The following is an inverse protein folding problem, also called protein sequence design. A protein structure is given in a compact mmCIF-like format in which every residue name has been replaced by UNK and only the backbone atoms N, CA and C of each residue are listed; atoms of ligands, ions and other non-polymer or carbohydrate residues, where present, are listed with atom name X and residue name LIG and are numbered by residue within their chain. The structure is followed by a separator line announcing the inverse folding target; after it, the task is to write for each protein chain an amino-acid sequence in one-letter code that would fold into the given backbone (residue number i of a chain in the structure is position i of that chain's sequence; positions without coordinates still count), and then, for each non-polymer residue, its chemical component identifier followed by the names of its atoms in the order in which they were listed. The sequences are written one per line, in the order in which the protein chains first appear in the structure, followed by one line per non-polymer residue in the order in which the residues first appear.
data_IF_155379788059
#
_entry.id   IF_155379788059
#
_cell.length_a   1.000
_cell.length_b   1.000
_cell.length_c   1.000
_cell.angle_alpha   90.00
_cell.angle_beta   90.00
_cell.angle_gamma   90.00
#
_symmetry.space_group_name_H-M   'P 1'
#
loop_
_entity.id
_entity.type
_entity.pdbx_description
1 polymer ?
#
# COMPACT_ATOMS: atom_id res chain seq x y z
N UNK A 1 71.67 6.34 -0.43
CA UNK A 1 72.63 5.05 0.76
C UNK A 1 71.46 4.07 0.10
N UNK A 2 72.39 3.52 -0.51
CA UNK A 2 72.45 1.95 0.47
C UNK A 2 71.50 1.42 1.47
N UNK A 3 71.31 0.20 1.77
CA UNK A 3 71.03 -0.95 1.11
C UNK A 3 70.33 -1.87 2.01
N UNK A 4 69.64 -3.09 2.13
CA UNK A 4 69.48 -3.88 1.22
C UNK A 4 68.48 -5.05 1.21
N UNK A 5 67.94 -6.08 0.54
CA UNK A 5 67.10 -7.16 0.29
C UNK A 5 67.10 -7.68 1.61
N UNK A 6 66.23 -9.30 1.70
CA UNK A 6 66.36 -10.77 0.95
C UNK A 6 65.00 -11.05 1.74
N UNK A 7 63.72 -11.37 0.43
CA UNK A 7 64.02 -12.53 -0.23
C UNK A 7 63.57 -14.16 0.80
N UNK A 8 62.54 -14.32 0.41
CA UNK A 8 62.41 -15.96 1.25
C UNK A 8 61.26 -16.73 0.03
N UNK A 9 61.21 -17.27 -0.90
CA UNK A 9 60.51 -18.23 -1.69
C UNK A 9 60.72 -19.74 -1.08
N UNK A 10 59.15 -19.96 -0.68
CA UNK A 10 59.75 -22.13 -0.57
C UNK A 10 58.35 -22.12 -1.39
N UNK A 11 58.60 -23.05 -2.20
CA UNK A 11 57.22 -23.61 -2.81
C UNK A 11 56.67 -24.80 -2.44
N UNK A 12 55.03 -25.15 -2.16
CA UNK A 12 54.31 -26.46 -1.73
C UNK A 12 53.70 -26.41 -2.73
N UNK A 13 53.67 -26.83 -3.76
CA UNK A 13 52.19 -27.87 -4.53
C UNK A 13 52.00 -29.00 -4.16
N UNK A 14 50.73 -29.17 -3.58
CA UNK A 14 50.16 -30.58 -3.59
C UNK A 14 48.46 -30.67 -3.88
N UNK A 15 48.35 -31.31 -5.34
CA UNK A 15 46.85 -31.47 -6.01
C UNK A 15 46.57 -32.68 -5.76
N UNK A 16 45.89 -32.67 -5.71
CA UNK A 16 44.87 -34.47 -5.99
C UNK A 16 43.56 -34.38 -6.67
N UNK A 17 43.05 -34.03 -7.68
CA UNK A 17 41.64 -34.64 -8.14
C UNK A 17 41.24 -35.88 -7.94
N UNK A 18 39.92 -36.41 -7.93
CA UNK A 18 38.98 -37.32 -8.59
C UNK A 18 38.00 -37.98 -7.48
N UNK A 19 36.58 -38.65 -8.31
CA UNK A 19 36.14 -38.06 -9.51
C UNK A 19 34.60 -38.59 -9.46
N UNK A 20 34.03 -37.80 -10.14
CA UNK A 20 32.40 -38.21 -10.81
C UNK A 20 31.07 -38.25 -9.79
N UNK A 21 30.30 -38.11 -10.23
CA UNK A 21 28.89 -38.09 -9.88
C UNK A 21 27.41 -37.41 -10.54
N UNK A 22 27.86 -37.61 -11.94
CA UNK A 22 26.62 -37.59 -12.55
C UNK A 22 25.41 -38.64 -12.22
N UNK A 23 24.50 -38.29 -12.61
CA UNK A 23 23.53 -39.30 -12.79
C UNK A 23 22.01 -38.05 -13.38
N UNK A 24 21.92 -38.75 -14.33
CA UNK A 24 20.72 -38.53 -15.11
C UNK A 24 19.31 -38.98 -14.17
N UNK A 25 18.28 -38.01 -14.39
CA UNK A 25 16.96 -38.58 -14.12
C UNK A 25 15.99 -37.05 -14.89
N UNK A 26 15.85 -37.37 -16.53
CA UNK A 26 14.32 -37.00 -17.24
C UNK A 26 13.66 -35.59 -16.66
N UNK A 27 13.34 -34.99 -17.80
CA UNK A 27 13.01 -34.45 -18.45
C UNK A 27 10.90 -34.39 -17.46
N UNK A 28 10.60 -33.83 -16.84
CA UNK A 28 9.10 -33.66 -17.09
C UNK A 28 8.96 -32.23 -17.21
N UNK A 29 6.94 -32.30 -17.61
CA UNK A 29 7.15 -31.23 -18.59
C UNK A 29 6.73 -29.88 -17.76
N UNK A 30 7.27 -28.57 -17.69
CA UNK A 30 6.88 -27.25 -17.31
C UNK A 30 5.05 -27.19 -17.68
N UNK A 31 4.51 -27.62 -16.78
CA UNK A 31 2.77 -27.20 -17.03
C UNK A 31 2.83 -25.49 -16.59
N UNK A 32 2.18 -24.87 -17.63
CA UNK A 32 1.69 -23.84 -16.91
C UNK A 32 1.14 -24.06 -15.78
N UNK A 33 1.76 -23.13 -14.46
CA UNK A 33 1.31 -22.93 -13.11
C UNK A 33 1.03 -21.29 -13.30
N UNK A 34 -0.55 -21.90 -13.95
CA UNK A 34 -1.57 -20.68 -13.90
C UNK A 34 -1.86 -20.85 -11.75
N UNK A 35 -1.18 -20.38 -11.20
CA UNK A 35 -2.12 -20.30 -9.74
C UNK A 35 -2.91 -19.62 -9.75
N UNK A 36 -4.08 -19.98 -9.38
CA UNK A 36 -5.22 -19.55 -8.90
C UNK A 36 -4.97 -19.83 -7.60
N UNK A 37 -5.76 -18.99 -7.15
CA UNK A 37 -5.99 -18.99 -5.49
C UNK A 37 -6.05 -20.33 -4.30
N UNK A 38 -5.00 -20.31 -4.00
CA UNK A 38 -4.85 -21.88 -3.64
C UNK A 38 -5.72 -22.12 -2.33
N UNK A 39 -7.12 -23.36 -2.02
CA UNK A 39 -7.86 -23.14 -0.99
C UNK A 39 -6.93 -23.33 0.19
N UNK A 40 -6.09 -23.97 0.50
CA UNK A 40 -5.13 -24.48 1.76
C UNK A 40 -4.88 -23.18 2.06
N UNK A 41 -4.41 -21.89 2.02
CA UNK A 41 -4.21 -20.48 2.46
C UNK A 41 -5.34 -20.43 3.30
N UNK A 42 -6.60 -19.98 2.50
CA UNK A 42 -7.94 -19.50 3.40
C UNK A 42 -8.43 -20.76 4.29
N UNK A 43 -7.84 -22.48 3.92
CA UNK A 43 -8.37 -23.44 5.08
C UNK A 43 -7.42 -23.19 6.41
N UNK A 44 -6.35 -22.67 6.25
CA UNK A 44 -5.41 -22.97 7.33
C UNK A 44 -5.79 -21.62 7.99
N UNK A 45 -6.17 -20.21 7.78
CA UNK A 45 -6.88 -19.13 8.03
C UNK A 45 -7.87 -19.74 9.34
N UNK A 46 -9.00 -20.33 8.45
CA UNK A 46 -10.13 -20.40 8.98
C UNK A 46 -9.55 -21.88 10.31
N UNK A 47 -8.83 -22.61 10.17
CA UNK A 47 -8.22 -23.20 11.10
C UNK A 47 -7.30 -23.01 12.40
N UNK A 48 -6.67 -21.30 11.88
CA UNK A 48 -6.31 -20.77 13.06
C UNK A 48 -7.00 -19.76 13.64
N UNK A 49 -8.69 -19.01 13.54
CA UNK A 49 -9.18 -18.65 13.85
C UNK A 49 -9.96 -19.62 14.79
N UNK A 50 -10.31 -20.67 14.21
CA UNK A 50 -10.81 -21.68 14.44
C UNK A 50 -10.50 -22.34 16.42
N UNK A 51 -9.14 -22.38 15.92
CA UNK A 51 -8.25 -22.71 17.22
C UNK A 51 -8.16 -21.58 18.40
N UNK A 52 -8.30 -20.46 17.71
CA UNK A 52 -8.36 -19.59 18.91
C UNK A 52 -9.66 -19.03 19.51
N UNK A 53 -10.56 -19.21 18.78
CA UNK A 53 -12.01 -19.17 19.22
C UNK A 53 -11.81 -20.35 20.45
N UNK A 54 -11.71 -21.11 20.11
CA UNK A 54 -11.82 -22.88 21.01
C UNK A 54 -10.44 -22.81 22.54
N UNK A 55 -9.52 -21.93 22.20
CA UNK A 55 -9.07 -21.67 22.89
C UNK A 55 -9.27 -20.37 23.77
N UNK A 56 -10.01 -19.41 23.56
CA UNK A 56 -10.52 -18.72 24.46
C UNK A 56 -9.43 -17.49 24.10
N UNK A 57 -8.70 -17.33 23.38
CA UNK A 57 -8.21 -16.13 23.26
C UNK A 57 -8.54 -15.01 22.54
N UNK A 58 -9.78 -15.04 21.84
CA UNK A 58 -10.62 -14.10 21.14
C UNK A 58 -12.15 -14.70 21.04
N UNK A 59 -13.05 -13.38 20.80
CA UNK A 59 -14.13 -13.83 20.62
C UNK A 59 -15.15 -13.29 19.04
N UNK A 60 -15.74 -14.36 18.82
CA UNK A 60 -16.38 -13.71 17.28
C UNK A 60 -15.55 -13.57 16.03
N UNK A 61 -16.63 -13.57 15.34
CA UNK A 61 -15.48 -13.03 14.04
C UNK A 61 -16.39 -11.96 12.92
N UNK A 62 -17.51 -11.84 13.63
CA UNK A 62 -18.37 -10.36 12.78
C UNK A 62 -18.56 -9.54 14.40
N UNK A 63 -19.10 -8.19 13.32
CA UNK A 63 -19.10 -7.08 14.55
C UNK A 63 -19.88 -6.12 13.43
N UNK A 64 -20.57 -4.87 14.42
CA UNK A 64 -21.00 -3.72 13.42
C UNK A 64 -20.66 -2.51 14.51
N UNK A 65 -20.48 -1.21 14.01
CA UNK A 65 -20.12 -0.29 14.72
C UNK A 65 -21.21 1.06 14.89
N UNK A 66 -21.38 1.15 15.92
CA UNK A 66 -22.52 1.89 16.52
C UNK A 66 -21.76 3.76 16.16
N UNK A 67 -20.47 3.59 16.69
CA UNK A 67 -19.80 4.80 17.04
C UNK A 67 -18.79 5.33 15.96
N UNK A 68 -18.91 6.56 15.45
CA UNK A 68 -17.32 7.01 14.44
C UNK A 68 -16.46 6.78 14.79
N UNK A 69 -15.21 6.23 14.08
CA UNK A 69 -13.50 6.16 14.90
C UNK A 69 -13.05 7.94 15.30
N UNK A 70 -13.63 8.52 15.22
CA UNK A 70 -12.92 9.95 15.30
C UNK A 70 -14.49 11.03 15.21
N UNK A 71 -14.48 11.90 15.82
CA UNK A 71 -15.30 13.26 16.06
C UNK A 71 -15.61 13.87 14.69
N UNK A 72 -16.47 13.46 14.00
CA UNK A 72 -17.03 13.60 12.82
C UNK A 72 -17.65 15.18 12.88
N UNK A 73 -18.30 15.61 14.01
CA UNK A 73 -18.39 17.34 14.02
C UNK A 73 -17.25 18.01 13.87
N UNK A 74 -16.01 18.18 14.51
CA UNK A 74 -14.98 18.43 14.23
C UNK A 74 -14.28 18.08 12.90
N UNK A 75 -14.35 16.77 12.17
CA UNK A 75 -13.65 16.73 11.15
C UNK A 75 -14.44 17.49 9.79
N UNK A 76 -13.76 17.87 8.83
CA UNK A 76 -14.26 18.59 7.82
C UNK A 76 -13.91 17.39 6.44
N UNK A 77 -12.89 16.72 6.02
CA UNK A 77 -13.17 15.85 5.02
C UNK A 77 -12.67 13.75 5.15
N UNK A 78 -13.21 13.35 4.38
CA UNK A 78 -12.82 11.53 4.96
C UNK A 78 -12.79 11.34 3.38
N UNK A 79 -11.29 10.84 3.45
CA UNK A 79 -10.96 10.56 2.20
C UNK A 79 -11.08 8.72 1.93
N UNK A 80 -11.27 8.50 0.63
CA UNK A 80 -11.49 6.91 0.49
C UNK A 80 -9.54 6.40 0.54
N UNK A 81 -10.07 4.65 0.69
CA UNK A 81 -8.69 3.80 0.30
C UNK A 81 -8.14 4.81 -1.47
N UNK A 82 -7.27 3.88 -1.92
CA UNK A 82 -6.49 3.45 -3.55
C UNK A 82 -5.87 4.99 -3.80
N UNK A 83 -5.31 5.99 -2.96
CA UNK A 83 -4.91 7.30 -3.19
C UNK A 83 -3.64 6.66 -3.45
N UNK A 84 -2.68 7.35 -4.50
CA UNK A 84 -1.03 7.21 -4.22
C UNK A 84 -0.59 8.85 -4.29
N UNK A 85 0.65 8.67 -3.17
CA UNK A 85 1.34 10.03 -2.38
C UNK A 85 2.24 9.64 -2.48
N UNK A 86 3.48 10.30 -2.88
CA UNK A 86 4.99 10.30 -2.22
C UNK A 86 5.32 8.61 -2.10
N UNK A 87 5.76 8.32 -1.35
CA UNK A 87 5.85 6.59 -0.75
C UNK A 87 4.94 5.65 -1.17
N UNK A 88 4.07 5.83 -1.47
CA UNK A 88 2.29 5.32 -1.21
C UNK A 88 2.47 5.30 -2.92
N UNK A 89 3.35 4.46 -3.47
CA UNK A 89 3.55 3.98 -4.70
C UNK A 89 1.78 3.14 -5.25
N UNK A 90 1.80 2.28 -4.60
CA UNK A 90 0.47 1.42 -4.58
C UNK A 90 -0.60 2.06 -4.17
N UNK A 91 -1.82 1.71 -4.41
CA UNK A 91 -2.93 2.52 -3.71
C UNK A 91 -3.49 2.06 -2.17
N UNK A 92 -3.39 3.11 -1.49
CA UNK A 92 -3.15 3.01 -0.17
C UNK A 92 -4.19 2.79 0.18
N UNK A 93 -4.30 1.84 1.51
CA UNK A 93 -4.93 0.56 2.41
C UNK A 93 -5.51 0.92 3.56
N UNK A 94 -5.48 2.52 3.69
CA UNK A 94 -6.20 3.41 4.94
C UNK A 94 -7.10 4.32 4.34
N UNK A 95 -8.12 4.85 4.97
CA UNK A 95 -8.57 6.17 5.16
C UNK A 95 -7.84 7.11 5.56
N UNK A 96 -8.26 8.58 5.58
CA UNK A 96 -7.73 9.57 6.03
C UNK A 96 -9.05 10.13 6.61
N UNK A 97 -9.24 10.45 8.03
CA UNK A 97 -9.62 11.54 8.60
C UNK A 97 -9.26 13.06 8.54
N UNK A 98 -9.74 14.13 8.08
CA UNK A 98 -8.90 15.65 8.25
C UNK A 98 -9.95 16.77 8.54
N UNK A 99 -8.72 18.13 9.02
CA UNK A 99 -9.62 19.12 9.16
C UNK A 99 -7.66 19.79 9.20
N UNK A 100 -7.80 19.77 8.44
CA UNK A 100 -5.95 20.67 7.68
C UNK A 100 -6.10 22.07 8.92
N UNK A 101 -7.69 22.85 9.24
CA UNK A 101 -7.42 24.35 9.61
C UNK A 101 -7.41 23.87 10.97
N UNK A 102 -7.04 22.75 11.35
CA UNK A 102 -7.39 22.54 12.71
C UNK A 102 -5.52 23.19 13.74
N UNK A 103 -5.78 23.69 14.73
CA UNK A 103 -4.60 23.93 15.57
C UNK A 103 -4.30 23.60 17.16
N UNK A 104 -4.07 22.22 16.93
CA UNK A 104 -3.48 21.40 18.65
C UNK A 104 -4.47 20.02 18.37
N UNK A 105 -4.24 19.15 19.15
CA UNK A 105 -4.26 17.91 19.48
C UNK A 105 -5.85 17.70 19.89
N UNK A 106 -7.24 18.34 19.21
CA UNK A 106 -7.69 18.43 19.95
C UNK A 106 -9.14 17.53 19.47
N UNK A 107 -9.03 17.02 18.48
CA UNK A 107 -10.55 16.35 17.85
C UNK A 107 -10.25 14.79 18.09
N UNK A 108 -11.10 14.47 18.82
CA UNK A 108 -11.28 13.22 19.58
C UNK A 108 -11.49 11.86 18.44
N UNK A 109 -10.21 11.20 18.81
CA UNK A 109 -10.52 9.40 18.56
C UNK A 109 -10.79 8.69 19.31
N UNK A 110 -12.46 7.41 18.94
CA UNK A 110 -13.31 6.98 19.34
C UNK A 110 -12.43 5.34 19.13
N UNK A 111 -12.46 5.04 20.08
CA UNK A 111 -13.08 2.72 19.64
C UNK A 111 -14.44 2.88 18.90
N UNK A 112 -14.47 2.45 17.85
CA UNK A 112 -15.90 1.77 17.08
C UNK A 112 -16.76 1.08 17.65
N UNK A 113 -16.36 0.21 18.05
CA UNK A 113 -16.63 -0.90 19.10
C UNK A 113 -15.97 -1.16 20.04
N UNK A 114 -16.54 -2.03 20.93
CA UNK A 114 -15.61 -2.59 21.81
C UNK A 114 -14.90 -3.58 21.65
N UNK A 115 -13.65 -4.03 22.09
CA UNK A 115 -12.15 -4.39 21.96
C UNK A 115 -11.36 -4.59 22.84
N UNK A 116 -9.98 -4.64 22.13
CA UNK A 116 -8.58 -4.67 22.82
C UNK A 116 -7.42 -4.22 21.95
N UNK A 117 -6.99 -2.85 23.33
CA UNK A 117 -5.98 -2.35 22.07
C UNK A 117 -4.40 -3.63 21.83
N UNK A 118 -4.52 -4.10 21.26
CA UNK A 118 -3.14 -5.33 21.32
C UNK A 118 -1.57 -4.48 20.95
N UNK A 119 -1.72 -3.61 20.20
CA UNK A 119 -0.46 -3.18 19.66
C UNK A 119 -0.14 -1.42 19.55
N UNK A 120 0.78 -0.77 20.48
CA UNK A 120 1.09 0.46 20.09
C UNK A 120 2.59 1.03 19.70
N UNK A 121 2.68 1.13 18.59
CA UNK A 121 3.88 1.75 18.10
C UNK A 121 3.80 3.60 18.06
N UNK A 122 5.41 4.13 18.56
CA UNK A 122 5.57 5.49 18.51
C UNK A 122 6.08 5.42 17.35
N UNK A 123 6.02 6.71 16.52
CA UNK A 123 5.58 6.70 14.77
C UNK A 123 7.62 7.40 14.78
N UNK A 124 8.21 6.20 13.56
CA UNK A 124 9.51 6.90 13.29
C UNK A 124 9.71 8.36 13.04
N UNK A 125 10.37 8.68 13.70
CA UNK A 125 11.14 10.25 13.74
C UNK A 125 9.95 11.49 14.21
N UNK A 126 8.79 11.30 14.99
CA UNK A 126 8.18 11.92 15.97
C UNK A 126 8.48 12.00 17.07
N UNK A 127 8.01 13.19 17.82
CA UNK A 127 8.11 14.06 18.73
C UNK A 127 7.87 12.57 20.56
N UNK A 128 8.85 12.66 21.43
CA UNK A 128 8.33 11.84 22.45
C UNK A 128 7.43 11.97 22.85
N UNK A 129 5.87 11.15 23.69
CA UNK A 129 4.63 11.76 23.90
C UNK A 129 3.14 11.99 22.63
N UNK A 130 3.69 12.10 21.72
CA UNK A 130 3.44 12.51 20.50
C UNK A 130 3.58 11.63 19.08
N UNK A 131 2.29 11.43 18.95
CA UNK A 131 2.49 10.60 17.05
C UNK A 131 2.51 8.96 17.21
N UNK A 132 1.02 7.82 17.22
CA UNK A 132 1.28 6.67 17.22
C UNK A 132 0.58 6.57 16.32
N UNK A 133 0.61 5.32 15.85
CA UNK A 133 0.15 3.90 15.29
C UNK A 133 -0.38 3.31 16.84
N UNK A 134 -1.79 2.69 16.44
CA UNK A 134 -2.31 1.73 17.11
C UNK A 134 -3.44 0.99 16.46
N UNK A 135 -3.23 -0.80 17.10
CA UNK A 135 -4.30 -1.78 16.76
C UNK A 135 -5.14 -1.81 17.99
N UNK A 136 -6.49 -2.16 17.43
CA UNK A 136 -7.86 -2.59 17.90
C UNK A 136 -8.69 -3.85 17.81
N UNK A 137 -8.06 -5.07 18.35
CA UNK A 137 -9.00 -5.91 17.96
C UNK A 137 -10.48 -6.54 18.34
N UNK A 138 -11.41 -5.73 17.59
CA UNK A 138 -12.67 -6.49 18.03
C UNK A 138 -13.24 -7.67 17.84
N UNK A 139 -12.58 -8.39 16.89
CA UNK A 139 -13.43 -10.07 17.35
C UNK A 139 -11.92 -10.65 16.60
N UNK A 140 -12.11 -12.03 16.20
CA UNK A 140 -10.84 -12.75 16.34
C UNK A 140 -10.49 -12.55 14.99
N UNK A 141 -11.15 -11.86 14.02
CA UNK A 141 -11.09 -11.42 12.39
C UNK A 141 -10.99 -10.08 12.53
N UNK A 142 -11.91 -9.50 13.02
CA UNK A 142 -11.85 -7.87 12.81
C UNK A 142 -10.76 -6.97 13.85
N UNK A 143 -10.58 -5.87 13.15
CA UNK A 143 -9.28 -5.03 13.54
C UNK A 143 -9.70 -3.97 13.39
N UNK A 144 -9.56 -2.45 13.87
CA UNK A 144 -8.92 -1.44 13.28
C UNK A 144 -7.47 -0.73 13.65
N UNK A 145 -7.03 -0.07 13.06
CA UNK A 145 -5.39 0.34 12.76
C UNK A 145 -5.92 2.15 12.71
N UNK A 146 -5.31 2.67 14.27
CA UNK A 146 -5.06 4.20 13.60
C UNK A 146 -3.60 4.31 13.28
N UNK A 147 -3.28 4.99 12.49
CA UNK A 147 -2.04 5.77 12.37
C UNK A 147 -2.36 7.55 12.73
N UNK A 148 -1.42 8.36 13.41
CA UNK A 148 -1.45 9.79 13.73
C UNK A 148 -1.82 9.80 14.54
N UNK A 149 -2.10 8.57 15.21
CA UNK A 149 -2.98 9.36 16.95
C UNK A 149 -1.77 10.44 17.58
N UNK A 150 -2.12 11.49 17.49
CA UNK A 150 -1.09 12.68 18.25
C UNK A 150 -1.09 12.10 20.01
N UNK A 151 -1.56 12.41 20.59
CA UNK A 151 -1.76 12.47 21.76
C UNK A 151 -2.84 11.10 22.62
N UNK A 152 -2.25 10.20 23.48
CA UNK A 152 -3.14 9.85 24.36
C UNK A 152 -4.09 10.63 24.82
N UNK A 153 -5.22 9.88 25.23
CA UNK A 153 -6.25 10.27 26.52
C UNK A 153 -5.44 9.72 27.78
N UNK A 154 -5.72 10.83 28.97
CA UNK A 154 -4.72 9.92 29.90
C UNK A 154 -4.74 8.81 31.12
N UNK A 155 -6.22 7.77 30.52
CA UNK A 155 -6.10 6.44 30.48
C UNK A 155 -4.99 5.55 29.82
N UNK A 156 -4.70 6.39 28.75
CA UNK A 156 -3.79 5.02 27.87
C UNK A 156 -1.78 5.62 27.99
N UNK A 157 -2.01 6.97 27.79
CA UNK A 157 -0.58 7.84 28.46
C UNK A 157 0.71 6.47 29.12
N UNK A 158 0.37 5.85 30.11
CA UNK A 158 1.24 4.98 30.95
C UNK A 158 1.43 3.86 29.83
N UNK A 159 0.87 3.64 28.62
CA UNK A 159 1.39 2.30 27.55
C UNK A 159 1.69 2.74 26.57
N UNK A 160 1.89 4.12 26.49
CA UNK A 160 2.97 4.64 25.53
C UNK A 160 4.23 4.50 25.23
N UNK A 161 4.86 3.87 24.51
CA UNK A 161 6.26 3.44 24.38
C UNK A 161 6.89 4.54 24.38
N UNK A 162 8.72 5.09 24.56
CA UNK A 162 9.06 5.76 24.22
C UNK A 162 9.66 5.84 22.84
N UNK A 163 10.62 7.18 22.31
CA UNK A 163 10.87 6.87 20.91
C UNK A 163 11.22 6.07 20.19
N UNK A 164 10.54 6.07 18.43
CA UNK A 164 10.51 4.78 18.13
C UNK A 164 10.41 2.92 18.50
N UNK A 165 9.53 3.41 19.97
CA UNK A 165 9.40 2.13 20.64
C UNK A 165 7.99 1.28 20.07
N UNK A 166 7.75 0.31 20.69
CA UNK A 166 6.63 -1.09 20.42
C UNK A 166 6.68 -1.31 21.64
N UNK A 167 5.32 -1.31 21.88
CA UNK A 167 4.68 -2.11 23.11
C UNK A 167 3.54 -3.06 22.98
N UNK A 168 4.10 -4.32 22.80
CA UNK A 168 2.49 -5.20 22.89
C UNK A 168 1.42 -4.99 24.02
N UNK A 169 0.16 -5.02 24.05
CA UNK A 169 -0.43 -4.46 25.42
C UNK A 169 -1.54 -5.57 24.95
N UNK A 170 -2.55 -5.00 26.39
CA UNK A 170 -4.21 -5.66 25.94
C UNK A 170 -4.84 -4.81 27.10
N UNK A 171 -5.19 -3.91 26.73
CA UNK A 171 -6.49 -2.80 26.97
C UNK A 171 -7.56 -2.72 26.21
N UNK A 172 -8.59 -3.20 27.63
CA UNK A 172 -9.85 -3.37 27.33
C UNK A 172 -10.37 -1.84 27.29
N UNK A 173 -10.79 -1.60 25.99
CA UNK A 173 -11.75 -0.76 25.38
C UNK A 173 -13.19 -0.79 25.20
N UNK A 174 -13.79 -0.39 25.27
CA UNK A 174 -15.64 -0.09 25.28
C UNK A 174 -15.85 0.79 24.24
N UNK A 175 -17.21 0.62 23.69
CA UNK A 175 -17.44 1.32 22.42
C UNK A 175 -17.88 2.42 21.97
N UNK A 176 -17.21 3.49 21.80
CA UNK A 176 -17.33 4.97 21.85
C UNK A 176 -16.07 5.20 22.77
N UNK A 177 -15.36 4.83 23.62
CA UNK A 177 -14.85 4.94 24.33
C UNK A 177 -13.53 5.93 23.38
N UNK A 178 -13.50 7.39 24.16
CA UNK A 178 -11.93 8.26 23.77
C UNK A 178 -10.36 7.59 24.27
N UNK A 179 -10.11 7.08 23.09
CA UNK A 179 -8.67 6.80 23.09
C UNK A 179 -7.59 7.57 23.05
N UNK A 180 -7.70 8.96 22.30
CA UNK A 180 -6.98 9.99 22.49
C UNK A 180 -7.31 11.29 21.47
N UNK A 181 -6.54 11.84 20.57
CA UNK A 181 -6.83 12.97 20.10
C UNK A 181 -5.80 13.31 18.78
N UNK A 182 -5.98 13.60 17.87
CA UNK A 182 -5.23 14.08 16.53
C UNK A 182 -5.32 15.85 16.35
N UNK A 183 -4.63 15.94 15.70
CA UNK A 183 -4.43 17.55 14.90
C UNK A 183 -4.63 17.82 13.70
N UNK A 184 -4.31 17.43 12.47
CA UNK A 184 -5.12 17.70 11.35
C UNK A 184 -5.62 16.51 10.07
N UNK A 185 -4.72 15.51 10.54
CA UNK A 185 -5.17 13.96 10.24
C UNK A 185 -4.62 12.73 11.15
N UNK A 186 -5.40 11.76 10.51
CA UNK A 186 -5.56 10.50 11.10
C UNK A 186 -5.94 9.66 10.04
N UNK A 187 -5.15 8.55 10.37
CA UNK A 187 -5.45 7.32 9.16
C UNK A 187 -6.06 6.31 9.88
N UNK A 188 -7.28 5.82 9.50
CA UNK A 188 -7.89 4.71 9.53
C UNK A 188 -7.71 3.45 8.57
N UNK A 189 -7.35 2.38 9.19
CA UNK A 189 -7.57 1.40 8.48
C UNK A 189 -8.73 0.27 9.51
N UNK A 190 -9.30 -0.64 8.57
CA UNK A 190 -10.12 -1.51 8.87
C UNK A 190 -9.96 -2.96 8.35
N UNK A 191 -9.35 -4.08 8.76
CA UNK A 191 -8.95 -5.03 8.16
C UNK A 191 -9.53 -6.27 9.03
N UNK A 192 -10.79 -6.97 7.81
CA UNK A 192 -10.96 -8.15 8.19
C UNK A 192 -10.43 -10.00 7.81
N UNK A 193 -10.01 -10.48 8.59
CA UNK A 193 -9.31 -12.00 8.12
C UNK A 193 -10.33 -12.75 7.52
N UNK A 194 -11.50 -12.76 7.74
CA UNK A 194 -12.33 -13.52 6.41
C UNK A 194 -12.52 -13.09 4.97
N UNK A 195 -12.42 -11.61 4.82
CA UNK A 195 -12.37 -11.18 3.69
C UNK A 195 -10.52 -11.47 2.74
N UNK A 196 -10.77 -11.39 1.70
CA UNK A 196 -9.70 -12.10 0.83
C UNK A 196 -10.22 -10.64 -0.79
N UNK A 197 -9.09 -10.00 -1.12
CA UNK A 197 -9.22 -8.85 -1.96
C UNK A 197 -8.85 -9.64 -3.28
N UNK A 198 -9.50 -10.47 -3.71
CA UNK A 198 -9.17 -10.90 -5.26
C UNK A 198 -8.50 -9.88 -6.47
N UNK A 199 -8.87 -8.91 -6.46
CA UNK A 199 -8.08 -8.35 -7.35
C UNK A 199 -6.53 -7.66 -6.90
N UNK A 200 -5.78 -8.81 -5.97
CA UNK A 200 -4.46 -8.64 -5.70
C UNK A 200 -3.65 -10.44 -6.01
N UNK A 201 -3.61 -10.09 -7.38
CA UNK A 201 -3.35 -11.74 -8.33
C UNK A 201 -2.36 -12.80 -7.60
N UNK A 202 -1.34 -12.50 -7.15
CA UNK A 202 -0.45 -12.87 -6.11
C UNK A 202 -0.22 -12.58 -4.68
N UNK A 203 -1.11 -12.84 -3.84
CA UNK A 203 -1.42 -11.89 -2.48
C UNK A 203 -0.04 -12.53 -1.30
N UNK A 204 1.15 -13.34 -2.13
CA UNK A 204 2.34 -13.32 -1.45
C UNK A 204 3.11 -12.41 -1.61
N UNK A 205 3.05 -11.53 -2.60
CA UNK A 205 3.70 -10.59 -2.47
C UNK A 205 3.50 -9.58 -1.64
N UNK A 206 2.46 -9.32 -0.87
CA UNK A 206 1.92 -8.41 0.09
C UNK A 206 2.16 -8.93 1.95
N UNK A 207 3.00 -10.22 1.55
CA UNK A 207 3.83 -11.09 2.46
C UNK A 207 4.63 -9.42 3.78
N UNK A 208 4.92 -8.51 3.67
CA UNK A 208 5.38 -7.34 4.38
C UNK A 208 4.34 -6.83 4.97
N UNK A 209 3.24 -6.53 4.51
CA UNK A 209 2.22 -6.22 5.09
C UNK A 209 1.20 -6.74 4.76
N UNK A 210 1.33 -7.71 5.45
CA UNK A 210 -0.02 -8.74 4.68
C UNK A 210 -1.56 -8.55 5.22
N UNK A 211 -1.86 -7.75 6.15
CA UNK A 211 -3.43 -7.14 6.21
C UNK A 211 -3.55 -6.51 4.95
N UNK A 212 -2.86 -6.20 3.68
CA UNK A 212 -3.47 -5.33 3.16
C UNK A 212 -4.30 -5.79 1.95
N UNK A 213 -4.52 -7.35 1.84
CA UNK A 213 -5.51 -8.09 1.47
C UNK A 213 -6.86 -8.77 1.91
N UNK A 214 -6.25 -8.00 3.08
CA UNK A 214 -7.86 -8.26 3.78
C UNK A 214 -8.28 -6.42 4.57
N UNK A 215 -8.19 -5.65 3.53
CA UNK A 215 -9.03 -4.89 3.87
C UNK A 215 -10.37 -4.85 3.03
N UNK A 216 -11.36 -4.35 3.83
CA UNK A 216 -12.78 -4.23 3.41
C UNK A 216 -13.65 -3.12 2.79
N UNK A 217 -14.92 -3.25 2.59
CA UNK A 217 -15.56 -1.75 2.37
C UNK A 217 -15.88 -1.42 3.50
N UNK A 218 -14.98 -0.40 4.36
CA UNK A 218 -15.19 0.43 5.42
C UNK A 218 -17.12 0.37 5.69
N UNK A 219 -17.65 1.25 5.04
CA UNK A 219 -18.86 1.38 5.07
C UNK A 219 -20.11 0.35 5.31
N UNK A 220 -19.41 -0.62 5.25
CA UNK A 220 -20.63 -1.88 5.66
C UNK A 220 -20.42 -2.40 7.01
N UNK A 221 -19.36 -2.15 7.69
CA UNK A 221 -19.27 -2.27 9.40
C UNK A 221 -20.24 -0.80 10.08
N UNK A 222 -20.04 -0.33 9.59
CA UNK A 222 -20.49 0.64 10.55
C UNK A 222 -22.58 0.62 10.70
N UNK A 223 -23.03 1.46 11.06
CA UNK A 223 -24.32 1.05 11.28
C UNK A 223 -25.11 2.68 11.53
N UNK A 224 -26.39 2.82 10.75
CA UNK A 224 -26.71 4.26 10.87
C UNK A 224 -27.03 4.59 12.49
N UNK A 225 -26.84 5.97 12.61
CA UNK A 225 -26.37 7.38 11.71
C UNK A 225 -25.23 7.38 11.39
N UNK A 226 -24.24 6.59 11.88
CA UNK A 226 -22.92 6.84 11.66
C UNK A 226 -22.38 6.86 10.54
N UNK A 227 -22.72 5.51 9.64
CA UNK A 227 -22.57 5.44 8.02
C UNK A 227 -22.76 6.35 7.36
N UNK A 228 -24.24 6.99 7.34
CA UNK A 228 -24.62 8.31 6.29
C UNK A 228 -23.52 9.22 6.91
N UNK A 229 -23.50 9.55 8.19
CA UNK A 229 -22.55 10.78 8.26
C UNK A 229 -21.08 10.43 7.91
N UNK A 230 -20.55 8.97 7.66
CA UNK A 230 -19.11 8.87 6.99
C UNK A 230 -19.14 9.43 5.65
N UNK A 231 -20.16 8.72 4.86
CA UNK A 231 -21.09 8.96 3.60
C UNK A 231 -20.86 10.82 3.31
N UNK A 232 -21.37 11.35 3.86
CA UNK A 232 -21.27 12.81 4.27
C UNK A 232 -19.98 13.27 3.92
N UNK A 233 -19.06 12.87 4.80
CA UNK A 233 -17.94 13.44 5.17
C UNK A 233 -17.14 13.00 3.71
N UNK A 234 -17.07 11.97 3.26
CA UNK A 234 -16.50 11.27 1.78
C UNK A 234 -16.10 12.43 0.77
N UNK A 235 -14.85 12.56 0.15
CA UNK A 235 -14.69 13.38 -0.91
C UNK A 235 -15.04 12.74 -2.17
N UNK A 236 -14.98 11.26 -1.87
CA UNK A 236 -15.37 10.52 -3.15
C UNK A 236 -16.72 10.39 -3.65
N UNK A 237 -17.26 10.35 -4.58
CA UNK A 237 -18.65 9.91 -5.30
C UNK A 237 -19.03 8.86 -6.50
N UNK A 238 -17.77 8.27 -6.69
CA UNK A 238 -17.98 7.00 -7.65
C UNK A 238 -18.12 6.05 -6.55
N UNK A 239 -18.33 4.79 -7.52
CA UNK A 239 -19.01 3.56 -6.29
C UNK A 239 -16.97 2.79 -6.86
N UNK A 240 -16.74 1.77 -5.71
CA UNK A 240 -17.02 1.75 -4.48
C UNK A 240 -16.67 3.31 -3.50
N UNK A 241 -17.79 4.02 -3.32
CA UNK A 241 -17.28 5.36 -2.29
C UNK A 241 -16.35 4.95 -1.37
N UNK A 242 -15.69 3.95 -0.85
CA UNK A 242 -14.89 3.74 -0.26
C UNK A 242 -13.15 3.89 -0.76
N UNK A 243 -13.19 3.51 -2.39
CA UNK A 243 -12.27 3.20 -2.87
C UNK A 243 -12.27 2.20 -2.86
N UNK A 244 -10.97 1.89 -3.58
CA UNK A 244 -10.71 0.33 -3.76
C UNK A 244 -8.90 0.31 -3.68
N UNK A 245 -8.29 -0.92 -3.88
CA UNK A 245 -6.53 -0.77 -3.53
C UNK A 245 -6.16 -1.97 -4.28
N UNK A 246 -7.02 -3.25 -4.59
CA UNK A 246 -6.84 -4.87 -5.49
C UNK A 246 -7.61 -4.33 -6.93
N UNK A 247 -6.46 -3.30 -7.60
CA UNK A 247 -6.64 -3.43 -9.42
C UNK A 247 -6.16 -4.11 -10.45
N UNK A 248 -5.85 -5.29 -9.95
CA UNK A 248 -4.79 -6.26 -10.56
C UNK A 248 -5.97 -7.00 -11.65
N UNK A 249 -5.75 -7.03 -12.86
CA UNK A 249 -6.47 -7.92 -13.41
C UNK A 249 -5.45 -8.72 -14.11
N UNK A 250 -5.25 -10.37 -14.11
CA UNK A 250 -4.41 -11.53 -14.58
C UNK A 250 -4.46 -11.01 -16.07
N UNK A 251 -3.09 -11.30 -16.72
CA UNK A 251 -2.88 -10.88 -17.76
C UNK A 251 -2.86 -9.74 -18.85
N UNK A 252 -3.27 -8.55 -17.84
CA UNK A 252 -3.48 -7.49 -18.28
C UNK A 252 -2.87 -6.12 -17.91
N UNK A 253 -2.12 -5.18 -18.09
CA UNK A 253 -0.90 -4.27 -17.70
C UNK A 253 -2.08 -3.54 -16.05
N UNK A 254 -2.30 -3.36 -16.05
CA UNK A 254 -4.01 -2.79 -14.98
C UNK A 254 -3.48 -3.91 -13.47
N UNK A 255 -3.34 -2.80 -12.56
CA UNK A 255 -2.43 -3.36 -11.61
C UNK A 255 -1.06 -2.70 -10.60
N UNK A 256 -0.92 -3.17 -9.26
CA UNK A 256 0.53 -3.10 -8.71
C UNK A 256 1.42 -3.90 -9.45
N UNK A 257 3.23 -3.87 -9.38
CA UNK A 257 4.02 -4.46 -10.09
C UNK A 257 4.96 -4.25 -8.69
N UNK A 258 5.66 -5.35 -8.88
CA UNK A 258 7.30 -5.22 -7.81
C UNK A 258 8.49 -5.60 -8.95
N UNK A 259 9.41 -4.55 -8.28
CA UNK A 259 10.90 -4.99 -9.29
C UNK A 259 10.90 -6.75 -9.37
N UNK A 260 11.17 -7.04 -10.19
CA UNK A 260 11.68 -8.81 -9.90
C UNK A 260 13.10 -9.39 -9.02
N UNK A 261 12.89 -9.90 -7.83
CA UNK A 261 13.71 -10.30 -6.84
C UNK A 261 13.53 -9.32 -5.65
N UNK A 262 12.71 -8.08 -5.43
CA UNK A 262 12.80 -7.24 -4.37
C UNK A 262 11.73 -7.58 -3.26
N UNK A 263 11.54 -9.05 -3.07
CA UNK A 263 10.37 -9.11 -2.17
C UNK A 263 9.02 -8.95 -2.10
N UNK A 264 8.69 -8.15 -3.16
CA UNK A 264 7.36 -7.88 -3.37
C UNK A 264 7.25 -6.56 -2.66
N UNK A 265 6.26 -5.85 -1.95
CA UNK A 265 5.86 -5.00 -0.94
C UNK A 265 7.00 -4.79 -0.42
N UNK A 266 7.46 -5.68 0.67
CA UNK A 266 8.29 -5.48 1.67
C UNK A 266 9.78 -4.97 1.18
N UNK A 267 9.88 -4.74 -0.26
CA UNK A 267 10.94 -4.07 -0.97
C UNK A 267 12.07 -4.67 -0.51
N UNK A 268 13.34 -4.48 -1.10
CA UNK A 268 14.70 -4.81 -1.43
C UNK A 268 15.71 -4.36 0.01
N UNK A 269 15.03 -3.27 0.32
CA UNK A 269 16.01 -2.74 1.18
C UNK A 269 16.44 -3.07 2.38
N UNK A 270 17.53 -2.89 3.06
CA UNK A 270 17.67 -2.85 4.25
C UNK A 270 17.06 -2.23 5.58
N UNK A 271 16.89 -1.03 4.94
CA UNK A 271 15.92 0.48 5.40
C UNK A 271 14.65 0.28 5.01
N UNK A 272 13.61 -0.05 6.02
CA UNK A 272 12.34 0.47 5.95
C UNK A 272 11.82 1.81 5.14
N UNK A 273 13.17 2.63 5.34
CA UNK A 273 12.71 4.24 4.62
C UNK A 273 12.97 3.88 3.37
N UNK A 274 12.83 3.25 2.76
CA UNK A 274 13.16 3.11 1.13
C UNK A 274 12.25 2.03 0.34
N UNK A 275 11.14 1.47 1.10
CA UNK A 275 10.97 0.18 0.62
C UNK A 275 9.97 0.18 -1.10
N UNK A 276 9.78 1.58 -0.73
CA UNK A 276 8.90 1.64 -2.52
C UNK A 276 9.58 1.52 -3.89
N UNK A 277 10.69 1.79 -3.84
CA UNK A 277 11.96 2.46 -4.63
C UNK A 277 11.56 0.88 -5.80
N UNK A 278 11.66 -0.03 -5.40
CA UNK A 278 10.86 -1.61 -6.48
C UNK A 278 9.36 -1.58 -6.75
N UNK A 279 8.54 -0.65 -6.45
CA UNK A 279 7.08 -0.26 -6.67
C UNK A 279 6.80 0.30 -7.92
N UNK A 280 5.31 -0.23 -8.72
CA UNK A 280 5.17 0.69 -9.73
C UNK A 280 3.73 -0.10 -10.08
N UNK A 281 3.07 0.98 -9.88
CA UNK A 281 1.42 0.96 -10.29
C UNK A 281 1.13 1.53 -11.58
N UNK A 282 -0.16 0.53 -12.42
CA UNK A 282 -1.14 1.18 -13.69
C UNK A 282 -2.47 1.21 -12.90
N UNK A 283 -2.91 2.27 -12.29
CA UNK A 283 -4.07 2.30 -11.80
C UNK A 283 -5.13 2.99 -11.96
N UNK A 284 -6.12 3.70 -11.04
CA UNK A 284 -6.87 4.66 -11.32
C UNK A 284 -6.76 5.62 -10.16
N UNK A 285 -7.20 7.10 -10.40
CA UNK A 285 -6.94 8.40 -9.24
C UNK A 285 -8.09 7.83 -8.09
N UNK A 286 -7.97 7.93 -7.37
CA UNK A 286 -8.83 7.64 -6.17
C UNK A 286 -9.89 8.44 -5.91
N UNK A 287 -10.10 9.89 -6.75
CA UNK A 287 -11.68 10.74 -7.08
C UNK A 287 -11.76 10.64 -8.48
N UNK A 288 -11.04 10.31 -9.31
CA UNK A 288 -12.11 10.73 -10.76
C UNK A 288 -11.31 8.91 -11.21
N UNK A 289 -11.76 8.35 -11.33
CA UNK A 289 -11.65 6.66 -11.43
C UNK A 289 -12.17 6.80 -13.11
N UNK A 290 -11.60 7.25 -13.80
CA UNK A 290 -12.22 7.80 -15.16
C UNK A 290 -10.34 7.62 -15.67
N UNK A 291 -9.36 8.70 -14.91
CA UNK A 291 -8.25 9.40 -15.08
C UNK A 291 -7.43 7.45 -14.85
N UNK A 292 -6.13 7.34 -15.38
CA UNK A 292 -4.98 6.41 -15.82
C UNK A 292 -4.13 7.43 -14.98
N UNK A 293 -3.59 6.87 -13.71
CA UNK A 293 -2.08 7.30 -12.53
C UNK A 293 -1.23 6.19 -13.01
N UNK A 294 -0.16 6.46 -13.21
CA UNK A 294 1.23 5.94 -13.46
C UNK A 294 1.81 6.45 -12.16
N UNK A 295 2.33 5.35 -11.15
CA UNK A 295 3.03 5.52 -10.07
C UNK A 295 4.14 4.78 -10.26
N UNK A 296 5.03 5.81 -10.05
CA UNK A 296 6.57 5.35 -10.01
C UNK A 296 7.45 4.83 -8.46
N UNK A 297 7.74 4.38 -7.82
CA UNK A 297 8.61 4.34 -6.93
C UNK A 297 10.16 4.62 -7.05
N UNK A 298 10.41 4.75 -7.95
CA UNK A 298 12.12 5.28 -8.49
C UNK A 298 12.07 5.92 -10.30
N UNK A 299 11.59 7.41 -9.78
CA UNK A 299 11.50 8.23 -10.33
C UNK A 299 13.08 9.14 -10.79
N UNK A 300 13.74 9.18 -12.04
CA UNK A 300 14.56 9.64 -12.36
C UNK A 300 16.04 9.57 -11.21
N UNK A 301 15.68 8.11 -10.94
CA UNK A 301 16.62 7.59 -9.30
C UNK A 301 16.96 8.46 -7.76
N UNK A 302 15.88 8.83 -7.82
CA UNK A 302 15.34 9.97 -7.06
C UNK A 302 14.33 9.42 -5.91
N UNK A 303 13.58 9.24 -6.39
CA UNK A 303 12.41 8.81 -5.15
C UNK A 303 11.12 8.53 -6.15
N UNK A 304 9.89 8.23 -5.82
CA UNK A 304 8.78 8.23 -6.00
C UNK A 304 7.72 9.79 -6.57
N UNK A 305 7.11 8.91 -7.63
CA UNK A 305 6.51 9.93 -8.37
C UNK A 305 5.36 9.79 -8.79
N UNK A 306 4.19 9.97 -8.75
CA UNK A 306 2.48 9.85 -9.39
C UNK A 306 2.55 11.02 -10.37
N UNK A 307 2.12 10.41 -11.73
CA UNK A 307 1.65 10.81 -12.62
C UNK A 307 0.71 10.62 -13.49
N UNK A 308 -0.32 11.48 -14.14
CA UNK A 308 -1.59 11.30 -14.99
C UNK A 308 -0.79 10.83 -16.31
N UNK A 309 -1.79 10.00 -17.09
CA UNK A 309 -1.24 9.86 -18.61
C UNK A 309 -1.84 10.71 -19.73
N UNK A 310 -1.23 11.18 -20.10
CA UNK A 310 -1.34 12.46 -21.73
C UNK A 310 -2.49 11.45 -22.44
N UNK A 311 -3.33 12.22 -22.92
CA UNK A 311 -4.54 11.47 -23.68
C UNK A 311 -4.99 10.77 -22.97
N UNK A 312 -4.72 9.62 -21.60
CA UNK A 312 -5.70 8.86 -20.92
C UNK A 312 -5.74 7.66 -22.04
N UNK A 313 -4.98 6.86 -22.81
CA UNK A 313 -5.57 6.08 -23.28
C UNK A 313 -3.51 5.74 -23.58
N UNK A 314 -3.68 4.35 -24.15
CA UNK A 314 -4.55 3.11 -23.99
C UNK A 314 -4.60 2.67 -22.44
N UNK A 315 -5.59 2.42 -22.08
CA UNK A 315 -6.23 1.89 -20.70
C UNK A 315 -5.69 0.61 -20.63
N UNK A 316 -5.18 0.57 -19.36
CA UNK A 316 -3.60 -0.52 -18.98
C UNK A 316 -4.57 -1.99 -18.83
N UNK A 317 -6.20 -1.85 -18.64
CA UNK A 317 -6.83 -2.92 -18.61
C UNK A 317 -7.19 -3.62 -19.35
N UNK A 318 -7.03 -2.84 -21.07
CA UNK A 318 -7.05 -3.66 -21.99
C UNK A 318 -5.69 -4.46 -22.35
N UNK A 319 -4.73 -3.79 -22.17
CA UNK A 319 -3.11 -3.84 -22.73
C UNK A 319 -2.97 -5.27 -22.06
N UNK A 320 -2.53 -6.35 -22.99
CA UNK A 320 -1.85 -7.73 -22.53
C UNK A 320 -0.86 -8.25 -23.37
N UNK A 321 -0.74 -9.46 -22.85
CA UNK A 321 0.80 -10.30 -23.32
C UNK A 321 0.91 -10.07 -25.37
N UNK A 322 -0.49 -9.79 -26.18
CA UNK A 322 -0.48 -9.38 -26.96
C UNK A 322 -0.41 -8.37 -27.67
N UNK A 323 -0.09 -7.28 -27.21
CA UNK A 323 0.19 -5.90 -27.25
C UNK A 323 1.56 -5.88 -27.49
N UNK A 324 1.92 -5.35 -28.39
CA UNK A 324 3.58 -4.76 -28.87
C UNK A 324 3.45 -3.60 -27.87
N UNK A 325 4.95 -2.85 -27.44
CA UNK A 325 5.98 -2.23 -26.76
C UNK A 325 4.48 -0.77 -26.67
N UNK A 326 4.24 -0.62 -25.55
CA UNK A 326 3.15 0.61 -24.91
C UNK A 326 4.01 1.93 -24.80
N UNK A 327 3.72 3.10 -24.99
CA UNK A 327 4.32 3.94 -24.94
C UNK A 327 3.48 5.06 -24.09
N UNK A 328 3.92 5.82 -22.74
CA UNK A 328 2.98 7.12 -22.26
C UNK A 328 3.68 7.77 -22.18
N UNK A 329 3.13 9.17 -22.55
CA UNK A 329 3.77 10.28 -21.91
C UNK A 329 2.64 10.79 -21.00
N UNK A 330 3.81 11.25 -19.86
CA UNK A 330 3.60 11.38 -18.15
C UNK A 330 3.41 12.73 -18.35
N UNK A 331 2.35 13.23 -17.71
CA UNK A 331 2.04 14.58 -17.30
C UNK A 331 1.31 14.93 -15.48
N UNK A 332 1.68 16.28 -15.32
CA UNK A 332 1.18 16.60 -13.90
C UNK A 332 -0.37 16.73 -13.98
N UNK A 333 -0.98 17.16 -13.05
CA UNK A 333 -2.27 17.15 -13.27
C UNK A 333 -3.00 17.87 -11.91
N UNK A 334 -3.90 18.45 -11.55
CA UNK A 334 -4.15 19.05 -11.16
C UNK A 334 -5.77 18.70 -10.63
N UNK A 335 -6.59 19.16 -9.42
CA UNK A 335 -8.26 18.33 -9.39
C UNK A 335 -9.05 19.68 -9.43
N UNK A 336 -10.21 19.49 -10.37
CA UNK A 336 -11.59 20.43 -10.10
C UNK A 336 -12.67 20.04 -9.91
N UNK A 337 -13.22 20.99 -9.60
CA UNK A 337 -14.89 20.86 -8.81
C UNK A 337 -15.68 20.84 -10.83
N UNK A 338 -17.14 20.07 -10.13
CA UNK A 338 -17.96 20.39 -11.29
C UNK A 338 -18.24 21.45 -12.39
N UNK A 339 -17.43 22.77 -11.70
CA UNK A 339 -17.39 24.21 -12.13
C UNK A 339 -16.67 24.34 -13.03
N UNK A 340 -15.05 23.43 -12.82
CA UNK A 340 -14.01 23.61 -13.71
C UNK A 340 -13.55 24.24 -12.77
N UNK A 341 -13.37 24.82 -11.29
CA UNK A 341 -12.88 25.66 -10.47
C UNK A 341 -11.78 24.70 -9.89
N UNK A 342 -10.23 25.03 -9.91
CA UNK A 342 -9.43 24.64 -9.14
C UNK A 342 -9.92 24.04 -7.69
N UNK A 343 -9.68 23.19 -7.28
CA UNK A 343 -9.88 22.75 -5.81
C UNK A 343 -8.45 22.74 -4.96
N UNK A 344 -8.66 23.67 -4.10
CA UNK A 344 -7.51 23.88 -2.41
C UNK A 344 -6.92 22.72 -1.92
N UNK A 345 -7.60 21.19 -2.35
CA UNK A 345 -6.76 20.07 -2.01
C UNK A 345 -7.00 19.91 -0.19
N UNK A 346 -7.65 20.81 0.73
CA UNK A 346 -8.25 20.41 1.65
C UNK A 346 -10.22 20.59 2.06
N UNK A 347 -11.00 20.91 1.03
CA UNK A 347 -12.31 21.76 1.25
C UNK A 347 -13.05 20.38 0.83
N UNK A 348 -14.09 20.34 1.38
CA UNK A 348 -14.78 19.35 1.11
C UNK A 348 -15.58 19.51 0.07
N UNK A 349 -15.13 18.59 -1.41
CA UNK A 349 -15.50 18.89 -2.71
C UNK A 349 -16.25 17.60 -3.14
N UNK A 350 -17.10 17.70 -3.67
CA UNK A 350 -18.10 16.08 -4.31
C UNK A 350 -17.80 16.06 -5.62
N UNK A 351 -17.26 14.70 -6.28
CA UNK A 351 -17.64 14.81 -7.89
C UNK A 351 -16.13 15.51 -8.64
N UNK A 352 -14.76 15.59 -7.82
CA UNK A 352 -13.57 16.01 -8.53
C UNK A 352 -13.41 15.40 -9.49
N UNK A 353 -12.62 16.25 -10.80
CA UNK A 353 -12.40 15.26 -11.78
C UNK A 353 -10.82 16.37 -12.08
N UNK A 354 -10.01 15.34 -12.83
CA UNK A 354 -8.46 15.69 -13.12
C UNK A 354 -8.37 15.98 -14.37
N UNK A 355 -7.29 17.57 -14.52
CA UNK A 355 -7.37 18.39 -15.71
C UNK A 355 -5.54 18.24 -16.04
N UNK A 356 -5.37 17.50 -16.83
CA UNK A 356 -4.01 17.37 -17.15
C UNK A 356 -2.82 18.66 -17.86
N UNK A 357 -1.89 19.08 -16.95
CA UNK A 357 -1.08 19.98 -17.83
C UNK A 357 -0.63 20.16 -19.32
N UNK A 358 -0.11 20.69 -19.73
CA UNK A 358 0.25 20.57 -20.84
C UNK A 358 2.08 19.95 -21.08
N UNK A 359 2.75 20.11 -20.43
CA UNK A 359 3.87 20.00 -20.22
C UNK A 359 4.60 18.41 -20.15
N UNK A 360 4.75 17.57 -20.81
CA UNK A 360 5.87 16.38 -20.41
C UNK A 360 6.56 16.13 -19.88
N UNK A 361 6.72 15.91 -18.69
CA UNK A 361 7.40 15.30 -17.61
C UNK A 361 8.24 13.95 -18.22
N UNK A 362 7.92 13.07 -19.09
CA UNK A 362 9.20 12.10 -19.19
C UNK A 362 7.81 11.05 -20.04
N UNK A 363 8.76 9.84 -20.47
CA UNK A 363 7.91 8.98 -21.44
C UNK A 363 8.34 7.60 -20.08
N UNK A 364 7.19 6.76 -19.83
CA UNK A 364 7.63 5.24 -19.67
C UNK A 364 7.16 4.24 -21.16
N UNK A 365 8.81 3.54 -21.40
CA UNK A 365 8.06 2.26 -21.78
C UNK A 365 7.53 1.14 -20.96
N UNK A 366 6.58 0.43 -21.68
CA UNK A 366 6.23 -0.68 -20.88
C UNK A 366 5.83 -1.90 -22.07
N UNK A 367 6.19 -3.18 -21.62
CA UNK A 367 5.25 -3.81 -22.49
C UNK A 367 5.10 -5.57 -21.42
N UNK A 368 4.13 -6.40 -21.87
CA UNK A 368 4.10 -7.37 -21.38
C UNK A 368 4.59 -8.33 -22.11
N UNK A 369 5.57 -9.26 -20.76
CA UNK A 369 6.45 -10.11 -22.12
C UNK A 369 5.70 -11.86 -21.00
N UNK A 370 5.17 -12.09 -19.86
CA UNK A 370 4.26 -12.81 -19.49
C UNK A 370 2.56 -11.80 -18.80
N UNK A 371 1.90 -12.64 -18.49
CA UNK A 371 0.92 -12.42 -17.79
C UNK A 371 1.17 -11.81 -16.32
N UNK A 372 1.92 -11.96 -15.66
CA UNK A 372 2.41 -12.00 -14.36
C UNK A 372 3.78 -10.86 -14.43
N UNK A 373 4.20 -10.57 -15.73
CA UNK A 373 5.63 -9.60 -16.02
C UNK A 373 5.89 -8.77 -17.01
N UNK A 374 6.06 -7.87 -16.92
CA UNK A 374 6.58 -6.49 -17.48
C UNK A 374 8.05 -6.33 -17.43
N UNK A 375 8.23 -5.59 -18.94
CA UNK A 375 9.50 -4.97 -18.99
C UNK A 375 9.17 -3.70 -18.84
N UNK A 376 9.86 -2.68 -18.13
CA UNK A 376 9.76 -1.44 -17.88
C UNK A 376 10.81 -0.33 -18.06
N UNK A 377 11.10 0.84 -18.22
CA UNK A 377 11.69 1.89 -18.42
C UNK A 377 10.92 3.02 -18.58
N UNK A 378 11.62 4.30 -17.55
CA UNK A 378 10.99 5.40 -17.65
C UNK A 378 12.59 6.20 -18.23
N UNK A 379 11.22 7.30 -18.75
CA UNK A 379 12.59 8.06 -19.65
C UNK A 379 12.54 9.37 -19.24
N UNK A 380 12.38 10.37 -17.99
CA UNK A 380 12.62 11.47 -17.93
C UNK A 380 13.25 12.62 -18.69
N UNK A 381 12.18 13.75 -18.75
CA UNK A 381 11.94 14.35 -19.44
C UNK A 381 12.81 14.65 -21.21
N UNK A 382 11.65 13.35 -21.79
CA UNK A 382 11.49 13.17 -23.15
C UNK A 382 10.46 12.99 -23.46
N UNK A 383 9.83 13.39 -24.45
CA UNK A 383 8.64 12.96 -25.12
C UNK A 383 8.31 12.06 -26.05
N UNK A 384 7.21 11.51 -26.43
CA UNK A 384 7.25 9.97 -26.71
C UNK A 384 8.11 9.81 -27.99
N UNK A 385 8.41 11.18 -28.89
CA UNK A 385 9.10 10.90 -30.36
C UNK A 385 10.73 11.12 -30.05
N UNK A 386 11.22 11.12 -28.48
CA UNK A 386 12.20 10.87 -28.66
C UNK A 386 12.92 9.51 -28.42
N UNK A 387 11.85 8.52 -27.78
CA UNK A 387 12.19 7.63 -27.17
C UNK A 387 12.12 6.38 -28.32
N UNK A 388 12.83 5.88 -28.73
CA UNK A 388 12.69 4.53 -30.23
C UNK A 388 12.49 3.42 -29.60
N UNK A 389 12.91 2.76 -28.21
CA UNK A 389 12.53 1.27 -27.70
C UNK A 389 13.32 1.32 -26.40
N UNK A 390 13.43 0.30 -25.38
CA UNK A 390 14.00 0.32 -24.38
C UNK A 390 15.76 0.00 -24.43
N UNK A 391 16.40 0.65 -23.50
CA UNK A 391 17.84 1.14 -23.37
C UNK A 391 18.18 -0.11 -22.26
N UNK A 392 19.78 -0.61 -22.44
CA UNK A 392 20.04 -1.74 -21.47
C UNK A 392 19.60 -1.13 -19.66
N UNK A 393 18.82 -0.16 -19.72
CA UNK A 393 18.68 -0.05 -18.29
C UNK A 393 16.79 -0.67 -17.53
N UNK A 394 16.51 -0.84 -18.76
CA UNK A 394 15.17 -1.48 -18.52
C UNK A 394 15.19 -2.69 -17.38
N UNK A 395 14.10 -2.43 -16.64
CA UNK A 395 13.93 -3.55 -15.79
C UNK A 395 12.53 -4.40 -16.00
N UNK A 396 12.38 -5.71 -15.15
CA UNK A 396 11.53 -6.56 -15.39
C UNK A 396 10.68 -6.31 -13.33
N UNK A 397 9.49 -6.44 -13.65
CA UNK A 397 8.63 -6.49 -12.85
C UNK A 397 7.82 -7.96 -13.07
N UNK A 398 7.59 -8.63 -11.64
CA UNK A 398 6.57 -9.23 -11.26
C UNK A 398 5.50 -9.36 -10.78
N UNK A 399 4.54 -9.83 -10.54
CA UNK A 399 3.35 -9.38 -9.86
C UNK A 399 2.43 -10.50 -9.52
#
# INVERSE_FOLDING_TARGET
MKKSKTIGIVVGIIALIFITGMFFLKNKDIEKSSNEFSPDAKERQEEQIGREIRDGKCEGTKTKFDFAPVNLDKTKVFLPLGLMIGSHVTPIDHHYFQNFDNEGFDIEIYSPGKGIITDIGHMPGAKNGEDYRIVIEHTCTISSIYIHLGIFDEKFKKYAPDNNGYASVKIPVEAGELIGYYEKNVDYNLVDKEIILNGFVTPKLYEGESWKIHVPNTYEYFNEPILSKLIEKSIRTAEPISGKIDYDIDGKLVGNWFLEGTNGYAGESTSKEKYWLGHLSFVYDAYDPERIIISIGNYNREDSRQFAVKGNTPNPANVGVEDSLIKYELVQYDYIDSHGKSWDRISLVKGLKTISREDVEGVVLVQMIENRKIKFEAFPGKTASQVNGFTGNAKVYER
#
